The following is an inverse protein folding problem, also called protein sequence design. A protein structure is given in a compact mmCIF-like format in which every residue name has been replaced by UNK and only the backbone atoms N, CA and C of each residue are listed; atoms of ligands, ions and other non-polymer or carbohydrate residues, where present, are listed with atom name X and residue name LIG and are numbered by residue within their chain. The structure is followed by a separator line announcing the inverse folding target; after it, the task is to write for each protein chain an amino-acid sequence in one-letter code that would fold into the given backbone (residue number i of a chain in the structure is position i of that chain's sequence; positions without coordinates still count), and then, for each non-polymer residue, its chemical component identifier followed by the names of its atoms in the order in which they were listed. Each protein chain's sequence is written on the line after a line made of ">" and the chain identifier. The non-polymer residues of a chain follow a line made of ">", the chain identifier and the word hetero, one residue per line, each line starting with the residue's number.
data_IF_087483111485
#
_entry.id   IF_087483111485
#
_cell.length_a   1.000
_cell.length_b   1.000
_cell.length_c   1.000
_cell.angle_alpha   90.00
_cell.angle_beta   90.00
_cell.angle_gamma   90.00
#
_symmetry.space_group_name_H-M   'P 1'
#
loop_
_entity.id
_entity.type
_entity.pdbx_description
1 polymer ?
#
# COMPACT_ATOMS: atom_id res chain seq x y z
N UNK A 1 3.20 18.87 -17.73
CA UNK A 1 2.63 17.76 -17.01
C UNK A 1 3.43 17.49 -15.98
N UNK A 2 2.77 17.20 -14.74
CA UNK A 2 3.33 17.10 -13.23
C UNK A 2 4.91 16.65 -13.19
N UNK A 3 5.27 16.62 -12.50
CA UNK A 3 7.05 16.08 -12.45
C UNK A 3 7.12 15.57 -10.79
N UNK A 4 8.45 15.31 -10.58
CA UNK A 4 9.16 15.03 -9.21
C UNK A 4 8.44 16.29 -7.77
N UNK A 5 9.00 17.67 -8.71
CA UNK A 5 8.63 18.55 -8.02
C UNK A 5 7.12 18.75 -7.06
N UNK A 6 6.15 18.41 -8.30
CA UNK A 6 4.89 18.19 -7.66
C UNK A 6 4.52 17.29 -6.92
N UNK A 7 5.44 16.53 -6.99
CA UNK A 7 5.21 14.97 -5.99
C UNK A 7 5.49 15.70 -4.88
N UNK A 8 6.88 16.26 -4.63
CA UNK A 8 7.34 16.62 -3.55
C UNK A 8 6.56 17.55 -2.61
N UNK A 9 6.47 18.53 -3.51
CA UNK A 9 5.58 19.33 -2.82
C UNK A 9 4.26 19.13 -2.16
N UNK A 10 3.37 18.49 -3.25
CA UNK A 10 2.08 17.48 -2.65
C UNK A 10 2.07 16.59 -1.58
N UNK A 11 2.94 15.74 -1.97
CA UNK A 11 2.46 14.36 -0.94
C UNK A 11 4.32 14.46 0.05
N UNK A 12 5.14 14.38 -0.40
CA UNK A 12 6.34 14.28 0.64
C UNK A 12 6.53 15.12 1.43
N UNK A 13 6.22 16.57 1.34
CA UNK A 13 6.90 17.53 2.23
C UNK A 13 5.57 17.84 2.96
N UNK A 14 4.53 17.17 2.84
CA UNK A 14 3.47 17.18 3.60
C UNK A 14 3.45 16.23 4.56
N UNK A 15 4.31 15.15 4.55
CA UNK A 15 4.08 14.63 5.87
C UNK A 15 3.23 13.40 5.45
N UNK A 16 2.48 13.57 4.19
CA UNK A 16 1.52 12.27 3.84
C UNK A 16 2.14 11.05 3.42
N UNK A 17 3.47 11.23 2.90
CA UNK A 17 4.45 9.88 2.47
C UNK A 17 4.31 8.64 3.42
N UNK A 18 4.01 7.61 2.83
CA UNK A 18 4.59 6.24 3.72
C UNK A 18 5.33 5.75 3.34
N UNK A 19 6.45 6.21 2.70
CA UNK A 19 7.58 5.49 2.69
C UNK A 19 7.77 4.08 1.43
N UNK A 20 6.50 3.75 0.81
CA UNK A 20 6.38 2.54 0.31
C UNK A 20 7.59 2.27 -0.72
N UNK A 21 8.15 3.24 -1.25
CA UNK A 21 9.23 3.15 -2.42
C UNK A 21 8.83 3.29 -4.14
N UNK A 22 7.41 3.20 -4.15
CA UNK A 22 6.27 2.99 -5.68
C UNK A 22 7.40 3.92 -6.53
N UNK A 23 7.67 5.32 -6.16
CA UNK A 23 8.16 6.16 -6.69
C UNK A 23 9.72 5.79 -7.22
N UNK A 24 10.21 5.38 -6.29
CA UNK A 24 12.22 5.09 -6.77
C UNK A 24 11.63 4.03 -7.47
N UNK A 25 10.96 2.93 -7.04
CA UNK A 25 10.87 1.51 -8.28
C UNK A 25 10.21 2.12 -9.76
N UNK A 26 9.40 2.80 -9.61
CA UNK A 26 9.14 3.46 -10.50
C UNK A 26 9.95 4.50 -11.83
N UNK A 27 10.61 4.74 -11.03
CA UNK A 27 11.92 5.79 -12.18
C UNK A 27 12.90 4.79 -12.71
N UNK A 28 12.47 5.21 -14.17
CA UNK A 28 13.34 4.41 -15.33
C UNK A 28 14.90 4.66 -15.02
N UNK A 29 15.47 5.91 -14.52
CA UNK A 29 17.06 6.14 -14.41
C UNK A 29 17.06 6.43 -13.43
N UNK A 30 16.48 5.93 -12.30
CA UNK A 30 17.00 6.15 -10.83
C UNK A 30 17.43 7.17 -10.42
N UNK A 31 16.71 8.31 -10.42
CA UNK A 31 16.89 9.37 -10.28
C UNK A 31 16.22 9.68 -8.59
N UNK A 32 15.13 9.08 -7.59
CA UNK A 32 15.11 8.92 -6.80
C UNK A 32 15.39 7.84 -6.09
N UNK A 33 15.94 8.74 -4.85
CA UNK A 33 16.70 7.78 -3.94
C UNK A 33 15.79 7.21 -2.35
N UNK A 34 16.10 6.57 -1.34
CA UNK A 34 16.09 7.01 -0.09
C UNK A 34 17.08 7.71 0.48
N UNK A 35 16.76 8.78 0.89
CA UNK A 35 17.77 9.57 1.79
C UNK A 35 17.10 10.00 2.41
N UNK A 36 17.37 9.99 4.17
CA UNK A 36 17.03 10.29 5.28
C UNK A 36 15.75 10.05 5.54
N UNK A 37 15.38 8.65 5.05
CA UNK A 37 14.46 7.99 5.82
C UNK A 37 12.57 8.47 4.83
N UNK A 38 13.28 9.39 3.60
CA UNK A 38 12.17 9.47 2.73
C UNK A 38 12.86 9.64 1.70
N UNK A 39 11.84 9.18 0.28
CA UNK A 39 11.96 9.33 -1.04
C UNK A 39 12.67 10.98 -1.59
N UNK A 40 13.68 11.11 -1.68
CA UNK A 40 14.90 12.82 -2.59
C UNK A 40 15.40 12.30 -3.28
N UNK A 41 14.81 12.98 -4.21
CA UNK A 41 15.39 13.39 -5.74
C UNK A 41 17.07 14.34 -5.55
N UNK A 42 17.67 13.61 -5.72
CA UNK A 42 19.74 14.68 -5.07
C UNK A 42 19.73 15.53 -5.79
N UNK A 43 19.49 15.49 -7.03
CA UNK A 43 19.83 16.36 -8.53
C UNK A 43 18.74 16.14 -9.31
N UNK A 44 18.55 17.55 -9.62
CA UNK A 44 17.77 17.45 -11.05
C UNK A 44 18.29 17.66 -12.30
N UNK A 45 17.34 16.73 -13.19
CA UNK A 45 18.25 16.29 -14.15
C UNK A 45 17.21 16.85 -15.06
N UNK A 46 17.73 17.22 -16.75
CA UNK A 46 16.73 17.29 -17.85
C UNK A 46 15.85 16.44 -18.34
N UNK A 47 15.93 15.08 -18.30
CA UNK A 47 14.77 14.34 -18.32
C UNK A 47 14.07 13.93 -17.51
N UNK A 48 14.37 14.85 -16.18
CA UNK A 48 13.38 14.64 -15.34
C UNK A 48 12.25 15.75 -15.02
N UNK A 49 12.27 17.13 -15.55
CA UNK A 49 12.17 17.87 -15.62
C UNK A 49 10.74 17.84 -16.18
N UNK A 50 10.19 16.95 -17.24
CA UNK A 50 8.81 16.41 -17.79
C UNK A 50 8.45 15.10 -17.69
N UNK A 51 9.16 14.71 -16.91
CA UNK A 51 9.03 13.02 -16.56
C UNK A 51 8.00 12.66 -15.42
N UNK A 52 6.64 12.30 -15.58
CA UNK A 52 5.33 12.30 -14.62
C UNK A 52 5.18 11.09 -14.23
N UNK A 53 6.27 9.71 -14.23
CA UNK A 53 6.56 8.44 -14.35
C UNK A 53 6.13 8.52 -12.25
N UNK A 54 7.33 8.80 -11.81
CA UNK A 54 7.19 8.97 -9.81
C UNK A 54 5.63 9.63 -9.58
N UNK A 55 5.11 11.02 -10.47
CA UNK A 55 4.07 11.47 -9.65
C UNK A 55 2.94 10.49 -9.74
N UNK A 56 2.57 9.67 -11.09
CA UNK A 56 1.77 8.57 -11.36
C UNK A 56 1.73 7.33 -10.61
N UNK A 57 3.24 7.28 -10.29
CA UNK A 57 3.42 5.82 -9.18
C UNK A 57 2.63 5.95 -8.17
N UNK A 58 2.34 7.75 -7.26
CA UNK A 58 1.90 7.91 -5.92
C UNK A 58 0.43 7.32 -5.31
N UNK A 59 0.38 6.36 -5.48
CA UNK A 59 -1.16 5.90 -4.66
C UNK A 59 -1.84 7.49 -4.09
N UNK A 60 -1.07 7.74 -3.05
CA UNK A 60 -1.92 9.06 -2.56
C UNK A 60 -2.38 10.63 -3.53
N UNK A 61 -1.77 10.21 -4.19
CA UNK A 61 -2.39 11.34 -5.03
C UNK A 61 -3.42 11.21 -6.21
N UNK A 62 -3.99 9.73 -6.00
CA UNK A 62 -5.75 9.37 -5.70
C UNK A 62 -6.38 8.71 -4.65
N UNK A 63 -6.13 9.29 -3.28
CA UNK A 63 -6.19 8.91 -2.46
C UNK A 63 -8.03 9.15 -2.44
N UNK A 64 -8.58 10.32 -2.91
CA UNK A 64 -9.78 10.64 -2.64
C UNK A 64 -10.66 9.75 -3.72
N UNK A 65 -10.22 9.55 -4.95
CA UNK A 65 -10.72 8.10 -6.25
C UNK A 65 -10.53 7.04 -5.59
N UNK A 66 -9.75 6.61 -4.87
CA UNK A 66 -9.85 5.30 -4.33
C UNK A 66 -10.83 5.18 -2.77
N UNK A 67 -10.79 6.33 -2.18
CA UNK A 67 -11.87 6.62 -1.41
C UNK A 67 -13.33 6.72 -1.88
N UNK A 68 -13.89 7.17 -2.96
CA UNK A 68 -14.92 7.08 -3.50
C UNK A 68 -15.78 5.67 -4.15
N UNK A 69 -14.47 4.80 -4.57
CA UNK A 69 -14.66 3.67 -4.93
C UNK A 69 -14.85 2.81 -4.16
N UNK A 70 -13.92 2.75 -3.04
CA UNK A 70 -14.18 2.21 -1.43
C UNK A 70 -15.78 2.00 -0.77
N UNK A 71 -16.12 3.64 -0.89
CA UNK A 71 -17.29 3.86 -0.64
C UNK A 71 -18.46 2.95 -0.80
N UNK A 72 -18.07 3.35 -2.51
CA UNK A 72 -19.09 2.50 -3.26
C UNK A 72 -19.42 1.09 -3.18
N UNK A 73 -18.19 0.40 -3.15
CA UNK A 73 -18.02 -0.60 -2.79
C UNK A 73 -18.48 -1.43 -1.15
N UNK A 74 -18.30 -0.89 -0.43
CA UNK A 74 -18.38 -0.83 1.19
C UNK A 74 -19.18 -0.47 1.88
N UNK A 75 -20.24 1.09 1.06
CA UNK A 75 -20.83 1.90 1.83
C UNK A 75 -20.14 2.87 2.63
N UNK A 76 -20.53 3.56 3.12
CA UNK A 76 -20.35 4.99 3.74
C UNK A 76 -19.07 4.04 4.59
N UNK A 77 -17.86 4.62 4.20
CA UNK A 77 -16.57 4.61 5.23
C UNK A 77 -16.22 5.32 6.49
N UNK A 78 -17.27 4.72 7.28
CA UNK A 78 -16.78 5.61 8.60
C UNK A 78 -15.49 4.53 9.74
N UNK A 79 -14.95 5.60 9.95
CA UNK A 79 -13.90 5.14 10.54
C UNK A 79 -13.85 5.22 11.47
N UNK A 80 -13.93 3.21 11.72
CA UNK A 80 -13.80 2.48 12.93
C UNK A 80 -12.29 2.45 13.22
N UNK A 81 -11.69 2.24 14.67
CA UNK A 81 -10.66 1.57 14.92
C UNK A 81 -9.93 0.70 14.01
N UNK A 82 -10.64 -0.28 13.76
CA UNK A 82 -9.87 -1.66 12.54
C UNK A 82 -10.22 -1.16 11.30
N UNK A 83 -10.59 -0.48 10.56
CA UNK A 83 -11.27 0.16 8.96
C UNK A 83 -12.84 -0.21 9.20
N UNK A 84 -13.27 -0.42 7.61
CA UNK A 84 -14.45 -1.38 7.23
C UNK A 84 -14.02 -2.03 7.19
N UNK A 85 -15.13 -3.02 7.51
CA UNK A 85 -15.56 -4.81 7.45
C UNK A 85 -16.71 -5.11 6.48
N UNK A 86 -16.54 -6.53 6.08
CA UNK A 86 -18.15 -7.25 5.86
C UNK A 86 -18.50 -7.97 6.96
N UNK A 87 -17.55 -8.73 7.84
CA UNK A 87 -18.23 -9.77 8.97
C UNK A 87 -16.35 -9.72 9.92
N UNK A 88 -16.59 -9.58 10.83
CA UNK A 88 -16.44 -10.09 11.97
C UNK A 88 -16.32 -11.24 12.64
N UNK A 89 -15.54 -11.81 12.36
CA UNK A 89 -15.66 -14.08 12.64
C UNK A 89 -14.15 -14.49 13.35
N UNK A 90 -14.80 -15.17 14.48
CA UNK A 90 -13.95 -15.70 15.55
C UNK A 90 -14.29 -17.39 15.27
N UNK A 91 -12.89 -18.36 14.77
CA UNK A 91 -13.27 -19.53 14.23
C UNK A 91 -11.86 -19.77 14.71
N UNK A 92 -11.65 -21.37 14.67
CA UNK A 92 -10.96 -22.54 15.01
C UNK A 92 -10.73 -23.50 14.22
N UNK A 93 -9.64 -24.17 14.03
CA UNK A 93 -9.35 -24.99 13.07
C UNK A 93 -9.84 -26.63 13.38
N UNK A 94 -10.36 -27.20 12.83
CA UNK A 94 -11.04 -28.64 12.84
C UNK A 94 -9.92 -29.60 13.18
N UNK A 95 -9.02 -29.65 12.51
CA UNK A 95 -8.00 -30.44 12.37
C UNK A 95 -6.95 -30.31 13.63
N UNK A 96 -6.82 -31.88 14.32
CA UNK A 96 -6.16 -31.36 15.50
C UNK A 96 -4.79 -31.37 15.57
N UNK A 97 -4.31 -31.82 14.21
CA UNK A 97 -2.85 -31.80 13.97
C UNK A 97 -2.31 -30.55 14.05
N UNK A 98 -3.49 -29.00 13.23
CA UNK A 98 -3.19 -28.30 12.79
C UNK A 98 -3.03 -27.49 14.53
N UNK A 99 -4.41 -27.76 15.01
CA UNK A 99 -5.01 -26.56 15.91
C UNK A 99 -3.25 -27.28 17.64
N UNK A 100 -2.79 -28.45 17.21
CA UNK A 100 -1.79 -28.03 18.32
C UNK A 100 -0.22 -27.56 17.97
N UNK A 101 -0.01 -27.66 16.66
CA UNK A 101 0.93 -26.54 16.12
C UNK A 101 0.64 -25.21 15.55
N UNK A 102 -0.44 -24.91 15.56
CA UNK A 102 -0.76 -23.30 15.35
C UNK A 102 -0.62 -22.15 16.34
N UNK A 103 -0.85 -21.53 16.09
CA UNK A 103 -1.10 -19.72 16.48
C UNK A 103 -2.62 -19.65 16.66
N UNK A 104 -3.46 -19.19 17.90
CA UNK A 104 -4.30 -18.25 18.04
C UNK A 104 -5.85 -19.31 17.46
N UNK A 105 -5.67 -20.44 17.30
CA UNK A 105 -6.79 -21.61 17.03
C UNK A 105 -6.51 -21.89 15.60
N UNK A 106 -5.10 -21.58 14.70
CA UNK A 106 -5.19 -22.14 13.71
C UNK A 106 -5.50 -21.94 12.02
N UNK A 107 -6.56 -20.54 12.63
CA UNK A 107 -7.01 -20.45 11.15
C UNK A 107 -6.47 -19.89 10.26
N UNK A 108 -5.17 -19.07 10.46
CA UNK A 108 -4.34 -18.78 8.88
C UNK A 108 -3.76 -20.49 8.53
N UNK A 109 -3.08 -21.19 9.60
CA UNK A 109 -2.70 -21.91 9.24
C UNK A 109 -3.34 -22.90 8.37
N UNK A 110 -4.55 -22.86 8.78
CA UNK A 110 -5.45 -24.24 8.10
C UNK A 110 -5.86 -23.33 6.66
N UNK A 111 -5.96 -22.33 6.40
CA UNK A 111 -6.21 -21.39 4.86
C UNK A 111 -5.14 -21.87 4.49
N UNK A 112 -4.11 -21.34 4.73
CA UNK A 112 -2.60 -22.18 3.49
C UNK A 112 -2.32 -23.19 3.50
N UNK A 113 -2.77 -24.52 4.34
CA UNK A 113 -2.67 -25.37 4.11
C UNK A 113 -3.77 -25.81 3.10
N UNK A 114 -5.00 -25.47 3.00
CA UNK A 114 -6.42 -25.24 2.26
C UNK A 114 -5.58 -25.41 0.71
N UNK A 115 -5.20 -24.19 0.51
CA UNK A 115 -4.58 -23.53 -0.39
C UNK A 115 -3.15 -23.92 -1.24
N UNK A 116 -2.26 -24.46 0.02
CA UNK A 116 -1.09 -25.53 -0.61
C UNK A 116 -1.64 -27.00 -1.02
N UNK A 117 -2.55 -27.21 -0.46
CA UNK A 117 -3.26 -28.76 -0.93
C UNK A 117 -4.41 -28.74 -2.33
N UNK A 118 -4.89 -27.42 -2.33
CA UNK A 118 -6.02 -27.62 -3.33
C UNK A 118 -5.25 -26.85 -4.38
N UNK A 119 -4.68 -25.65 -4.13
CA UNK A 119 -4.46 -24.95 -5.65
C UNK A 119 -5.27 -24.52 -6.34
#
# INVERSE_FOLDING_TARGET
>A
MPNYDDLEAKVINTGSCTVCGACILACPNSHIKFLEGKPKRPRKKLDCVSCPICYDACYLLRRGAVEEIMSEVLGKLEKRGIGVYRRILAARAKDQNTVKACQDGGIVTAILLYALNKG
#
